data_IF_533835630571
#
_entry.id   IF_533835630571
#
_cell.length_a   1.000
_cell.length_b   1.000
_cell.length_c   1.000
_cell.angle_alpha   90.00
_cell.angle_beta   90.00
_cell.angle_gamma   90.00
#
_symmetry.space_group_name_H-M   'P 1'
#
loop_
_entity.id
_entity.type
_entity.pdbx_description
1 polymer ?
#
# COMPACT_ATOMS: atom_id res chain seq x y z
N UNK A 1 19.08 63.00 -51.35
CA UNK A 1 19.13 61.42 -50.78
C UNK A 1 20.34 61.39 -50.02
N UNK A 2 19.68 60.90 -48.73
CA UNK A 2 20.84 60.30 -47.42
C UNK A 2 20.10 59.68 -46.66
N UNK A 3 20.46 58.29 -46.60
CA UNK A 3 19.56 56.84 -46.49
C UNK A 3 19.45 56.87 -44.41
N UNK A 4 18.34 56.87 -44.23
CA UNK A 4 17.77 56.60 -42.85
C UNK A 4 18.31 55.44 -42.21
N UNK A 5 19.34 55.13 -41.61
CA UNK A 5 19.91 53.46 -41.45
C UNK A 5 19.12 53.30 -40.10
N UNK A 6 18.09 52.35 -39.47
CA UNK A 6 17.55 51.66 -38.41
C UNK A 6 18.16 50.82 -37.77
N UNK A 7 18.45 51.07 -36.75
CA UNK A 7 19.48 49.61 -35.64
C UNK A 7 18.06 49.56 -35.02
N UNK A 8 17.89 47.57 -35.10
CA UNK A 8 17.03 47.26 -34.54
C UNK A 8 17.84 46.58 -33.31
N UNK A 9 17.56 47.20 -31.96
CA UNK A 9 17.88 46.53 -30.68
C UNK A 9 17.33 44.88 -30.24
N UNK A 10 17.88 43.51 -31.02
CA UNK A 10 16.78 42.96 -30.43
C UNK A 10 16.91 42.32 -29.25
N UNK A 11 15.95 42.48 -27.83
CA UNK A 11 16.15 41.74 -26.92
C UNK A 11 15.94 40.63 -27.01
N UNK A 12 16.99 39.55 -26.21
CA UNK A 12 16.94 38.54 -26.25
C UNK A 12 16.49 38.08 -25.33
N UNK A 13 14.87 37.79 -25.04
CA UNK A 13 13.97 37.38 -23.89
C UNK A 13 14.62 36.23 -23.06
N UNK A 14 16.01 36.23 -22.27
CA UNK A 14 16.59 35.17 -21.56
C UNK A 14 15.29 34.94 -20.65
N UNK A 15 14.67 33.69 -21.00
CA UNK A 15 13.89 32.48 -20.14
C UNK A 15 14.52 32.70 -18.65
N UNK A 16 13.95 32.21 -17.55
CA UNK A 16 14.65 32.28 -16.61
C UNK A 16 15.34 30.95 -16.19
N UNK A 17 16.01 30.94 -15.76
CA UNK A 17 16.71 29.63 -15.62
C UNK A 17 16.16 28.70 -15.47
N UNK A 18 16.24 27.40 -16.22
CA UNK A 18 15.45 26.08 -15.64
C UNK A 18 16.27 25.65 -14.75
N UNK A 19 15.28 25.46 -13.70
CA UNK A 19 16.30 25.26 -12.18
C UNK A 19 16.92 23.71 -12.15
N UNK A 20 17.78 23.62 -12.01
CA UNK A 20 18.41 22.41 -12.09
C UNK A 20 17.73 21.86 -10.97
N UNK A 21 16.98 20.63 -11.68
CA UNK A 21 16.46 19.85 -10.80
C UNK A 21 17.28 19.19 -9.99
N UNK A 22 17.22 19.40 -8.66
CA UNK A 22 17.93 18.63 -7.58
C UNK A 22 17.42 17.31 -8.04
N UNK A 23 17.81 15.99 -7.71
CA UNK A 23 17.17 14.78 -7.70
C UNK A 23 16.35 14.10 -7.33
N UNK A 24 15.32 14.67 -7.58
CA UNK A 24 14.09 14.14 -6.00
C UNK A 24 13.88 12.90 -6.46
N UNK A 25 14.29 12.20 -5.38
CA UNK A 25 14.08 10.91 -5.50
C UNK A 25 13.28 10.14 -4.21
N UNK A 26 12.32 9.51 -4.83
CA UNK A 26 11.05 8.53 -4.30
C UNK A 26 11.36 7.32 -4.11
N UNK A 27 11.58 6.70 -2.35
CA UNK A 27 11.37 5.68 -2.08
C UNK A 27 10.30 4.50 -1.99
N UNK A 28 9.89 3.91 -3.29
CA UNK A 28 8.36 3.12 -2.72
C UNK A 28 8.53 1.42 -2.11
N UNK A 29 7.97 1.18 -1.85
CA UNK A 29 7.26 -0.15 -0.70
C UNK A 29 6.70 -0.58 -0.86
N UNK A 30 6.19 -1.90 -1.51
CA UNK A 30 4.60 -2.58 -1.37
C UNK A 30 5.57 -3.82 -0.77
N UNK A 31 4.15 -3.62 0.29
CA UNK A 31 3.96 -4.95 1.53
C UNK A 31 3.89 -6.22 0.89
N UNK A 32 3.52 -6.47 -0.43
CA UNK A 32 3.80 -7.76 -1.47
C UNK A 32 3.43 -7.69 -3.03
N UNK A 33 3.80 -8.42 -3.57
CA UNK A 33 3.30 -7.69 -4.75
C UNK A 33 2.39 -8.30 -5.39
N UNK A 34 0.80 -7.32 -4.93
CA UNK A 34 -0.20 -7.72 -4.94
C UNK A 34 -0.90 -6.46 -6.12
N UNK A 35 -1.95 -6.88 -7.05
CA UNK A 35 -2.91 -6.30 -8.23
C UNK A 35 -3.14 -4.69 -6.80
N UNK A 36 -3.71 -4.82 -6.20
CA UNK A 36 -4.03 -3.49 -5.16
C UNK A 36 -2.98 -2.65 -5.15
N UNK A 37 -1.91 -2.72 -4.26
CA UNK A 37 -0.63 -2.19 -3.85
C UNK A 37 -0.16 -1.39 -5.47
N UNK A 38 -0.15 -2.62 -6.75
CA UNK A 38 0.04 -2.13 -8.25
C UNK A 38 -0.60 -0.78 -8.85
N UNK A 39 -2.14 -0.96 -8.72
CA UNK A 39 -2.71 -0.24 -9.38
C UNK A 39 -2.98 1.21 -8.55
N UNK A 40 -2.75 1.11 -6.85
CA UNK A 40 -2.31 2.56 -6.15
C UNK A 40 -1.27 3.22 -6.48
N UNK A 41 -0.09 2.61 -7.28
CA UNK A 41 1.02 3.14 -7.18
C UNK A 41 1.10 3.82 -8.62
N UNK A 42 0.55 2.51 -9.79
CA UNK A 42 0.12 3.67 -10.71
C UNK A 42 -0.70 5.22 -11.08
N UNK A 43 -1.73 4.77 -9.76
CA UNK A 43 -2.64 6.14 -9.35
C UNK A 43 -1.59 7.09 -8.93
N UNK A 44 -0.62 6.95 -7.99
CA UNK A 44 -0.13 7.85 -7.74
C UNK A 44 0.69 8.86 -8.50
N UNK A 45 1.68 7.63 -9.32
CA UNK A 45 2.33 7.76 -10.28
C UNK A 45 1.89 8.98 -11.35
N UNK A 46 0.66 8.59 -11.89
CA UNK A 46 -0.12 9.33 -12.53
C UNK A 46 -0.65 10.86 -12.05
N UNK A 47 -0.93 10.76 -10.71
CA UNK A 47 -0.72 12.12 -10.06
C UNK A 47 0.37 12.74 -9.62
N UNK A 48 1.07 11.99 -9.59
CA UNK A 48 2.49 13.38 -8.68
C UNK A 48 2.84 13.90 -10.66
N UNK A 49 3.13 12.74 -11.60
CA UNK A 49 3.36 13.81 -12.90
C UNK A 49 1.88 14.32 -13.56
N UNK A 50 1.31 14.81 -13.08
CA UNK A 50 0.05 16.01 -13.13
C UNK A 50 0.74 16.80 -12.20
N UNK A 51 1.46 16.92 -11.44
CA UNK A 51 1.91 18.16 -10.27
C UNK A 51 3.34 18.38 -10.69
N UNK A 52 3.99 17.77 -11.66
CA UNK A 52 5.16 18.05 -12.56
C UNK A 52 6.24 17.11 -12.09
N UNK A 53 6.11 16.13 -11.26
CA UNK A 53 7.07 15.34 -10.85
C UNK A 53 7.42 13.69 -11.40
N UNK A 54 7.33 14.53 -12.97
CA UNK A 54 7.21 12.65 -13.72
C UNK A 54 8.91 12.56 -13.75
N UNK A 55 8.97 11.45 -14.29
CA UNK A 55 10.18 10.79 -14.70
C UNK A 55 11.42 11.66 -14.81
N UNK A 56 11.38 12.67 -15.76
CA UNK A 56 12.05 13.50 -15.97
C UNK A 56 12.51 15.09 -14.80
N UNK A 57 11.97 14.71 -13.68
CA UNK A 57 11.69 15.41 -12.87
C UNK A 57 11.65 14.70 -11.06
N UNK A 58 11.57 13.11 -10.87
CA UNK A 58 12.05 12.31 -9.88
C UNK A 58 12.13 11.17 -10.71
N UNK A 59 13.13 10.67 -9.61
CA UNK A 59 13.55 9.63 -9.69
C UNK A 59 13.05 8.31 -9.01
N UNK A 60 12.37 7.01 -9.06
CA UNK A 60 11.40 6.18 -8.62
C UNK A 60 12.11 5.13 -8.02
N UNK A 61 12.53 4.78 -6.73
CA UNK A 61 13.11 3.67 -6.12
C UNK A 61 12.37 2.53 -5.98
N UNK A 62 11.62 1.89 -6.59
CA UNK A 62 10.56 0.59 -6.59
C UNK A 62 11.18 -0.59 -5.75
N UNK A 63 10.90 -0.93 -4.63
CA UNK A 63 10.83 -2.20 -3.95
C UNK A 63 9.36 -3.35 -3.74
N UNK A 64 9.93 -4.25 -3.92
CA UNK A 64 8.59 -4.95 -3.81
C UNK A 64 8.95 -6.63 -3.25
N UNK A 65 9.22 -6.31 -2.08
CA UNK A 65 9.76 -7.60 -1.31
C UNK A 65 8.95 -8.58 -1.39
N UNK A 66 9.35 -9.84 -0.63
CA UNK A 66 8.38 -10.76 -0.09
C UNK A 66 7.55 -10.60 0.86
N UNK A 67 6.24 -10.71 1.28
CA UNK A 67 5.33 -10.03 2.06
C UNK A 67 5.94 -11.07 3.46
N UNK A 68 6.99 -10.72 4.16
CA UNK A 68 7.99 -11.35 5.38
C UNK A 68 8.68 -9.99 5.95
N UNK A 69 8.58 -10.39 7.07
CA UNK A 69 9.08 -9.37 8.41
C UNK A 69 10.79 -8.66 7.65
N UNK A 70 11.88 -9.78 7.16
CA UNK A 70 12.78 -9.55 7.07
C UNK A 70 13.33 -8.50 5.96
N UNK A 71 11.67 -9.02 4.61
CA UNK A 71 12.15 -8.24 3.41
C UNK A 71 11.65 -7.17 3.30
N UNK A 72 10.47 -6.88 4.41
CA UNK A 72 10.10 -5.50 4.40
C UNK A 72 11.33 -4.54 5.21
N UNK A 73 12.05 -4.72 6.35
CA UNK A 73 12.88 -4.36 6.93
C UNK A 73 14.01 -3.93 5.81
N UNK A 74 14.91 -4.95 4.98
CA UNK A 74 15.41 -4.55 4.23
C UNK A 74 15.33 -3.68 2.79
N UNK A 75 14.03 -3.83 3.09
CA UNK A 75 13.84 -2.92 1.34
C UNK A 75 13.60 -1.53 2.21
N UNK A 76 13.36 -1.35 3.08
CA UNK A 76 13.12 0.58 4.23
C UNK A 76 14.58 0.41 4.43
N UNK A 77 15.43 -0.75 4.93
CA UNK A 77 17.20 -0.04 4.73
C UNK A 77 17.75 0.35 3.45
N UNK A 78 17.51 -0.11 2.53
CA UNK A 78 17.73 0.45 1.60
C UNK A 78 17.54 1.51 0.80
N UNK A 79 16.34 1.95 1.01
CA UNK A 79 15.38 3.12 0.78
C UNK A 79 16.23 4.15 2.05
N UNK A 80 16.59 3.81 2.65
CA UNK A 80 17.03 5.01 3.74
C UNK A 80 18.20 5.25 3.19
N UNK A 81 19.34 4.01 3.09
CA UNK A 81 20.60 4.66 2.37
C UNK A 81 20.48 4.97 1.31
N UNK A 82 19.96 4.87 0.53
CA UNK A 82 19.41 5.11 -0.89
C UNK A 82 19.72 6.92 -0.41
N UNK A 83 19.64 7.62 0.53
CA UNK A 83 18.55 8.94 1.10
C UNK A 83 17.90 9.77 0.52
N UNK A 84 16.96 8.54 -0.29
CA UNK A 84 15.23 8.95 -0.83
C UNK A 84 15.16 10.57 0.11
N UNK A 85 13.92 11.54 -0.63
CA UNK A 85 13.68 12.43 -0.26
C UNK A 85 12.48 12.22 0.24
N UNK A 86 12.01 11.21 -0.22
CA UNK A 86 10.42 10.92 0.36
C UNK A 86 10.25 9.33 0.46
N UNK A 87 9.49 8.65 1.64
CA UNK A 87 9.47 7.38 1.47
C UNK A 87 7.92 6.72 1.25
N UNK A 88 7.53 6.73 -0.45
CA UNK A 88 6.06 6.02 0.05
C UNK A 88 5.98 4.36 0.26
N UNK A 89 4.79 4.40 0.83
CA UNK A 89 4.62 2.65 1.44
C UNK A 89 3.23 2.60 1.24
N UNK A 90 2.87 1.28 0.75
CA UNK A 90 2.01 0.83 0.69
C UNK A 90 1.70 -0.86 1.48
N UNK A 91 0.24 -0.74 2.07
CA UNK A 91 0.44 -1.44 3.04
C UNK A 91 1.22 -1.71 4.82
N UNK A 92 0.00 -1.82 6.04
CA UNK A 92 0.50 -1.57 7.37
C UNK A 92 2.37 -2.09 7.37
N UNK A 93 2.59 -3.51 6.75
CA UNK A 93 3.95 -3.83 7.55
C UNK A 93 5.32 -3.27 6.60
N UNK A 94 4.82 -2.36 5.14
CA UNK A 94 6.11 -1.88 5.06
C UNK A 94 5.88 -0.57 5.79
N UNK A 95 5.28 0.44 6.00
CA UNK A 95 4.67 1.69 6.50
C UNK A 95 5.83 1.18 8.03
N UNK A 96 5.74 0.63 9.15
CA UNK A 96 5.48 0.07 10.18
C UNK A 96 7.55 -0.31 10.29
N UNK A 97 7.58 -0.47 9.12
CA UNK A 97 9.40 -0.69 8.73
C UNK A 97 9.82 0.20 8.45
N UNK A 98 9.44 1.35 7.56
CA UNK A 98 9.83 2.34 7.42
C UNK A 98 9.96 2.86 8.69
N UNK A 99 9.26 3.31 9.33
CA UNK A 99 8.80 4.11 10.55
C UNK A 99 9.97 3.46 11.58
N UNK A 100 10.34 2.47 11.63
CA UNK A 100 11.57 1.99 12.27
C UNK A 100 12.72 2.39 11.68
N UNK A 101 13.10 2.40 10.81
CA UNK A 101 14.26 2.28 10.10
C UNK A 101 14.41 4.28 9.99
N UNK A 102 13.21 4.94 10.15
CA UNK A 102 13.91 6.33 9.63
C UNK A 102 12.99 7.57 10.51
N UNK A 103 13.37 8.31 10.71
CA UNK A 103 13.02 9.62 11.81
C UNK A 103 12.88 10.62 10.81
N UNK A 104 13.89 11.11 9.73
CA UNK A 104 14.42 12.18 9.19
C UNK A 104 13.16 12.27 7.73
N UNK A 105 13.52 11.14 7.21
CA UNK A 105 12.27 11.08 5.84
C UNK A 105 10.77 10.99 6.01
N UNK A 106 10.37 11.51 5.47
CA UNK A 106 8.66 12.03 5.68
C UNK A 106 8.67 10.46 4.78
N UNK A 107 7.35 9.83 5.32
CA UNK A 107 6.42 8.89 4.77
C UNK A 107 5.41 8.86 4.58
N UNK A 108 4.80 8.64 3.22
CA UNK A 108 3.08 8.84 2.50
C UNK A 108 3.09 7.17 2.97
N UNK A 109 1.83 6.84 3.52
CA UNK A 109 1.46 5.67 3.13
C UNK A 109 0.04 5.63 2.77
N UNK A 110 -0.18 4.57 2.34
CA UNK A 110 -1.56 3.81 1.41
C UNK A 110 -2.28 2.63 1.89
N UNK A 111 -3.21 2.25 1.70
CA UNK A 111 -3.54 1.09 1.97
C UNK A 111 -3.11 0.48 3.32
N UNK A 112 -3.74 1.24 4.17
CA UNK A 112 -3.65 0.64 5.93
C UNK A 112 -5.05 0.58 6.13
N UNK A 113 -5.32 -0.69 6.64
CA UNK A 113 -6.86 -0.96 7.22
C UNK A 113 -7.08 -0.26 8.34
N UNK A 114 -6.09 -0.07 9.52
CA UNK A 114 -6.27 0.93 10.52
C UNK A 114 -5.03 1.14 11.27
N UNK A 115 -4.61 2.79 10.44
CA UNK A 115 -3.57 3.06 10.73
C UNK A 115 -3.28 3.79 12.14
N UNK A 116 -4.60 3.63 12.60
CA UNK A 116 -4.05 4.35 14.34
C UNK A 116 -4.03 3.24 15.19
N UNK A 117 -4.71 1.94 15.11
CA UNK A 117 -4.94 0.46 15.53
C UNK A 117 -3.21 -0.16 15.94
N UNK A 118 -2.76 0.34 14.37
CA UNK A 118 -1.57 -0.87 14.00
C UNK A 118 -0.05 0.10 14.64
N UNK A 119 -0.65 1.23 15.08
CA UNK A 119 0.45 2.32 15.45
C UNK A 119 1.00 2.98 14.47
N UNK A 120 0.54 3.23 13.07
CA UNK A 120 1.43 3.78 12.26
C UNK A 120 1.44 5.33 12.42
N UNK A 121 1.01 6.14 13.21
CA UNK A 121 1.24 7.51 14.21
C UNK A 121 2.45 7.98 14.51
N UNK A 122 3.40 8.12 13.49
CA UNK A 122 4.88 8.48 13.63
C UNK A 122 5.30 9.81 13.14
N UNK A 123 5.90 10.57 13.89
CA UNK A 123 5.78 12.21 13.47
C UNK A 123 6.18 12.54 12.35
N UNK A 124 7.09 11.57 11.58
CA UNK A 124 7.46 11.74 10.36
C UNK A 124 6.28 10.92 9.05
N UNK A 125 5.29 10.49 9.62
CA UNK A 125 4.17 9.70 8.87
C UNK A 125 2.65 10.15 8.74
N UNK A 126 2.38 10.27 7.44
CA UNK A 126 1.49 10.90 7.21
C UNK A 126 0.83 9.78 6.08
N UNK A 127 -0.58 10.03 5.75
CA UNK A 127 -1.57 9.20 4.54
C UNK A 127 -2.82 8.53 4.81
N UNK A 128 -3.17 7.82 3.99
CA UNK A 128 -4.61 7.67 3.75
C UNK A 128 -4.74 6.14 3.97
N UNK A 129 -6.08 5.91 4.77
CA UNK A 129 -6.93 4.42 5.17
C UNK A 129 -7.50 3.64 4.39
N UNK A 130 -7.79 2.58 3.80
CA UNK A 130 -8.32 1.81 2.99
C UNK A 130 -9.44 0.89 3.84
N UNK A 131 -9.96 1.55 4.88
CA UNK A 131 -10.71 0.60 5.90
C UNK A 131 -11.81 0.84 5.25
N UNK A 132 -12.41 -0.50 4.86
CA UNK A 132 -13.66 -0.60 4.51
C UNK A 132 -14.79 -0.85 5.97
N UNK A 133 -15.89 -0.71 5.79
CA UNK A 133 -16.66 -0.94 7.28
C UNK A 133 -16.92 -2.53 6.93
N UNK A 134 -16.45 -2.94 8.22
CA UNK A 134 -16.97 -4.58 7.96
C UNK A 134 -18.30 -4.76 8.53
N UNK A 135 -18.91 -3.78 9.59
CA UNK A 135 -20.81 -3.92 9.46
C UNK A 135 -21.39 -3.62 7.94
N UNK A 136 -20.60 -3.14 7.31
CA UNK A 136 -21.22 -3.11 5.60
C UNK A 136 -21.14 -4.26 5.11
N UNK A 137 -20.24 -4.56 5.42
CA UNK A 137 -19.48 -6.27 4.19
C UNK A 137 -20.47 -7.20 5.25
N UNK A 138 -20.73 -7.48 6.02
CA UNK A 138 -21.44 -8.52 7.04
C UNK A 138 -23.00 -7.81 6.63
N UNK A 139 -23.51 -7.31 6.37
CA UNK A 139 -24.96 -6.73 6.31
C UNK A 139 -25.21 -7.11 4.61
N UNK A 140 -24.49 -6.97 3.73
CA UNK A 140 -24.42 -7.19 2.53
C UNK A 140 -24.36 -8.45 2.15
N UNK A 141 -23.25 -9.40 3.05
CA UNK A 141 -23.27 -10.55 2.81
C UNK A 141 -24.28 -11.52 3.71
N UNK A 142 -24.94 -11.02 4.46
CA UNK A 142 -26.37 -11.89 4.86
C UNK A 142 -27.23 -11.54 4.12
N UNK A 143 -27.23 -10.80 3.06
CA UNK A 143 -28.60 -10.91 1.88
C UNK A 143 -28.21 -11.65 0.60
N UNK A 144 -27.20 -12.33 0.16
CA UNK A 144 -26.60 -12.93 0.12
C UNK A 144 -26.54 -14.65 0.23
N UNK A 145 -25.81 -15.01 1.08
CA UNK A 145 -25.73 -16.33 1.37
C UNK A 145 -26.56 -15.92 2.97
N UNK A 146 -26.73 -17.34 3.30
CA UNK A 146 -27.16 -18.01 4.59
C UNK A 146 -25.92 -18.35 5.45
N UNK A 147 -25.24 -17.67 6.69
CA UNK A 147 -23.62 -18.11 7.01
C UNK A 147 -24.06 -18.27 8.52
N UNK A 148 -23.31 -19.22 9.42
CA UNK A 148 -23.08 -19.13 10.45
C UNK A 148 -21.60 -19.23 10.64
N UNK A 149 -20.73 -19.54 9.54
CA UNK A 149 -19.31 -19.53 9.89
C UNK A 149 -18.49 -19.23 8.52
N UNK A 150 -17.85 -17.95 9.20
CA UNK A 150 -16.73 -17.18 8.38
C UNK A 150 -15.23 -18.01 8.38
N UNK A 151 -14.83 -18.34 7.35
CA UNK A 151 -13.46 -17.93 7.38
C UNK A 151 -12.78 -17.05 6.68
N UNK A 152 -11.38 -17.01 7.47
CA UNK A 152 -10.31 -15.57 7.11
C UNK A 152 -9.49 -16.19 6.79
N UNK A 153 -8.49 -15.97 5.63
CA UNK A 153 -7.50 -16.39 5.14
C UNK A 153 -6.58 -15.10 5.58
N UNK A 154 -5.38 -14.80 6.44
CA UNK A 154 -4.65 -13.87 6.74
C UNK A 154 -3.18 -14.40 7.38
N UNK A 155 -2.10 -13.66 7.49
CA UNK A 155 -0.98 -13.46 7.84
C UNK A 155 -0.80 -13.09 9.02
N UNK A 156 0.03 -13.74 10.13
CA UNK A 156 -0.09 -13.49 11.42
C UNK A 156 1.30 -12.33 11.35
N UNK A 157 1.70 -12.34 10.29
CA UNK A 157 3.32 -11.21 10.59
C UNK A 157 2.83 -9.78 9.74
N UNK A 158 1.77 -9.76 9.41
CA UNK A 158 0.85 -9.05 8.99
C UNK A 158 -0.72 -7.72 9.81
N UNK A 159 0.21 -6.94 10.59
CA UNK A 159 -0.81 -6.35 11.73
C UNK A 159 -1.66 -5.40 11.27
N UNK A 160 -2.12 -5.06 9.53
CA UNK A 160 -3.39 -4.90 9.64
C UNK A 160 -4.15 -6.28 8.93
N UNK A 161 -3.90 -7.18 8.85
CA UNK A 161 -4.69 -8.18 8.61
C UNK A 161 -5.03 -9.18 10.19
N UNK A 162 -4.32 -8.87 11.06
CA UNK A 162 -4.67 -9.18 12.50
C UNK A 162 -6.01 -8.46 12.85
N UNK A 163 -5.01 -7.24 12.84
CA UNK A 163 -6.57 -5.89 13.12
C UNK A 163 -7.70 -6.40 12.52
N UNK A 164 -7.40 -6.46 10.96
CA UNK A 164 -9.16 -6.69 10.66
C UNK A 164 -10.00 -8.09 10.60
N UNK A 165 -8.87 -9.16 11.15
CA UNK A 165 -9.73 -10.77 11.57
C UNK A 165 -10.26 -10.08 13.73
N UNK A 166 -9.74 -9.07 14.16
CA UNK A 166 -9.91 -8.74 15.26
C UNK A 166 -11.59 -8.22 15.37
N UNK A 167 -11.90 -7.11 14.27
CA UNK A 167 -12.48 -6.55 13.75
C UNK A 167 -13.65 -7.65 14.03
N UNK A 168 -13.50 -8.27 12.57
CA UNK A 168 -14.47 -9.28 12.33
C UNK A 168 -14.82 -9.94 13.61
N UNK A 169 -14.13 -10.67 14.30
CA UNK A 169 -14.57 -11.30 15.34
C UNK A 169 -14.93 -10.59 16.35
N UNK A 170 -15.34 -9.56 16.64
CA UNK A 170 -16.13 -8.22 17.59
C UNK A 170 -17.54 -8.46 17.46
N UNK A 171 -17.63 -8.97 15.94
CA UNK A 171 -18.84 -9.25 15.52
C UNK A 171 -19.71 -10.17 15.44
N UNK A 172 -19.23 -11.66 15.82
CA UNK A 172 -19.58 -12.63 16.03
C UNK A 172 -21.02 -12.73 15.95
N UNK A 173 -21.33 -11.91 17.60
CA UNK A 173 -22.25 -11.98 18.73
C UNK A 173 -23.60 -11.37 17.71
N UNK A 174 -23.38 -10.23 17.47
CA UNK A 174 -24.10 -9.49 16.56
C UNK A 174 -24.48 -9.92 15.30
N UNK A 175 -24.17 -10.71 14.29
CA UNK A 175 -23.96 -11.11 13.40
C UNK A 175 -24.76 -12.72 13.29
N UNK A 176 -24.36 -13.43 14.59
CA UNK A 176 -24.93 -14.89 14.48
C UNK A 176 -23.59 -15.93 14.02
N UNK A 177 -22.36 -15.80 13.73
CA UNK A 177 -21.96 -16.32 13.12
C UNK A 177 -20.43 -16.85 14.37
N UNK A 178 -19.34 -17.68 13.51
CA UNK A 178 -18.25 -18.08 14.05
C UNK A 178 -17.26 -17.43 13.18
N UNK A 179 -15.52 -17.07 13.27
CA UNK A 179 -14.62 -16.72 12.64
C UNK A 179 -13.92 -17.85 12.93
N UNK A 180 -13.31 -18.91 11.28
CA UNK A 180 -12.58 -20.01 11.69
C UNK A 180 -11.14 -19.43 11.04
N UNK A 181 -10.52 -19.12 11.76
CA UNK A 181 -8.88 -18.55 10.89
C UNK A 181 -8.34 -19.62 10.58
N UNK A 182 -7.70 -18.94 9.62
CA UNK A 182 -6.89 -19.90 8.13
C UNK A 182 -5.52 -18.98 7.85
N UNK A 183 -4.73 -18.93 9.42
CA UNK A 183 -3.14 -18.36 9.13
C UNK A 183 -2.26 -19.44 7.85
N UNK A 184 -2.13 -18.31 7.46
CA UNK A 184 -0.75 -18.60 5.57
C UNK A 184 0.35 -17.59 6.04
N UNK A 185 1.54 -18.57 5.98
CA UNK A 185 2.60 -17.61 6.52
C UNK A 185 3.16 -17.69 5.15
N UNK A 186 3.17 -17.92 3.82
CA UNK A 186 3.67 -17.88 2.38
C UNK A 186 2.48 -18.38 1.24
N UNK A 187 2.53 -17.65 0.22
CA UNK A 187 1.57 -17.89 -0.75
C UNK A 187 1.02 -19.76 -0.62
N UNK A 188 2.10 -20.53 -1.21
CA UNK A 188 1.93 -21.43 -1.17
C UNK A 188 1.26 -22.46 -0.28
N UNK A 189 1.22 -22.01 1.30
CA UNK A 189 0.67 -22.37 2.32
C UNK A 189 -1.11 -22.16 2.50
N UNK A 190 -1.48 -21.47 1.03
CA UNK A 190 -2.72 -21.83 0.48
C UNK A 190 -3.37 -23.26 -0.08
N UNK A 191 -2.40 -23.96 -0.64
CA UNK A 191 -2.74 -25.30 -1.28
C UNK A 191 -3.37 -26.20 0.03
N UNK A 192 -2.59 -26.35 1.44
CA UNK A 192 -3.00 -26.82 2.25
C UNK A 192 -4.26 -26.43 3.21
N UNK A 193 -5.02 -24.93 2.95
CA UNK A 193 -6.46 -24.35 3.63
C UNK A 193 -7.68 -25.48 2.86
N UNK A 194 -8.34 -25.95 3.84
CA UNK A 194 -9.95 -26.71 3.53
C UNK A 194 -10.39 -25.72 4.64
N UNK A 195 -11.19 -25.12 3.89
CA UNK A 195 -12.53 -24.40 4.60
C UNK A 195 -13.95 -25.21 3.77
N UNK A 196 -13.76 -25.69 2.57
CA UNK A 196 -15.00 -26.39 1.77
C UNK A 196 -16.20 -27.36 2.65
N UNK A 197 -17.30 -26.79 3.23
CA UNK A 197 -18.47 -28.05 3.81
C UNK A 197 -17.43 -27.38 5.71
N UNK A 198 -17.21 -26.87 5.56
CA UNK A 198 -16.29 -25.59 6.75
C UNK A 198 -17.01 -24.50 7.26
N UNK A 199 -16.55 -23.79 6.38
CA UNK A 199 -17.53 -22.29 6.42
C UNK A 199 -18.32 -22.18 4.95
N UNK A 200 -19.09 -21.52 5.22
CA UNK A 200 -20.11 -20.77 4.32
C UNK A 200 -19.84 -19.75 3.67
N UNK A 201 -19.00 -19.04 4.49
CA UNK A 201 -18.23 -17.93 3.37
C UNK A 201 -16.71 -17.58 3.78
N UNK A 202 -15.92 -17.09 2.90
CA UNK A 202 -14.27 -17.13 3.33
C UNK A 202 -14.41 -15.77 2.96
N UNK A 203 -13.51 -15.04 3.84
CA UNK A 203 -13.09 -13.66 3.85
C UNK A 203 -11.47 -13.29 3.80
N UNK A 204 -11.21 -13.11 2.18
CA UNK A 204 -9.66 -12.67 2.05
C UNK A 204 -9.41 -11.32 2.72
N UNK A 205 -8.64 -11.77 3.80
CA UNK A 205 -8.32 -10.10 4.45
C UNK A 205 -7.29 -9.03 3.60
N UNK A 206 -7.03 -7.82 3.77
CA UNK A 206 -5.88 -7.17 3.05
C UNK A 206 -4.48 -7.98 3.26
N UNK A 207 -4.51 -9.07 3.84
CA UNK A 207 -2.78 -9.64 3.55
C UNK A 207 -2.20 -10.02 2.37
N UNK A 208 -1.05 -9.77 2.15
CA UNK A 208 -0.21 -9.55 0.82
C UNK A 208 -0.19 -11.08 1.03
N UNK A 209 -0.10 -11.86 1.79
CA UNK A 209 0.18 -13.23 1.37
C UNK A 209 -1.32 -13.99 1.02
N UNK A 210 -2.17 -13.07 1.40
CA UNK A 210 -3.45 -14.32 1.21
C UNK A 210 -3.70 -13.42 -0.05
N UNK A 211 -3.59 -12.06 -0.74
CA UNK A 211 -3.97 -11.73 -1.73
C UNK A 211 -3.15 -12.44 -3.43
N UNK A 212 -1.49 -12.97 -2.46
CA UNK A 212 -0.73 -13.26 -3.74
C UNK A 212 -1.54 -15.24 -4.22
N UNK A 213 -2.13 -15.04 -3.71
CA UNK A 213 -3.03 -16.49 -3.69
C UNK A 213 -4.04 -16.81 -4.00
N UNK A 214 -4.81 -15.73 -3.82
CA UNK A 214 -6.46 -14.86 -4.72
C UNK A 214 -6.72 -16.31 -5.32
N UNK A 215 -6.33 -16.33 -6.73
CA UNK A 215 -6.69 -16.99 -7.76
C UNK A 215 -7.07 -18.42 -6.82
N UNK A 216 -5.99 -19.19 -6.05
CA UNK A 216 -5.93 -20.84 -6.23
C UNK A 216 -6.91 -20.60 -4.33
N UNK A 217 -6.94 -19.85 -4.03
CA UNK A 217 -8.18 -19.69 -2.91
C UNK A 217 -9.31 -19.57 -3.64
N UNK A 218 -9.64 -18.94 -4.22
CA UNK A 218 -11.25 -18.56 -5.08
C UNK A 218 -11.44 -20.43 -5.66
N UNK A 219 -10.22 -21.35 -6.61
CA UNK A 219 -10.62 -22.21 -6.81
C UNK A 219 -10.82 -23.12 -6.25
N UNK A 220 -10.75 -23.01 -4.81
CA UNK A 220 -11.27 -24.28 -4.15
C UNK A 220 -12.64 -24.81 -3.66
#
# INVERSE_FOLDING_TARGET
>A
MRGLRWIALACALAGPPAAEAADKTIGVIMSGNIIYYQEVHKAFVAAIAQEGFGPAAADTILQMPSPEPMSWTNAARKLVAADVNVLVTYGAPATLAAIRETRGIPIVFAGLYDPVAVGAQARNAMGISSKAPMTSLLKYLKKLVVYSRIAVVYNEAEPDAVRQVEELRQLEQQYGFHTIKLPVRRPEDVKNLSFRGKADAVLISVSSVANEALDSIVQK
#
